data_IF_605247970305
#
_entry.id   IF_605247970305
#
_cell.length_a   1.000
_cell.length_b   1.000
_cell.length_c   1.000
_cell.angle_alpha   90.00
_cell.angle_beta   90.00
_cell.angle_gamma   90.00
#
_symmetry.space_group_name_H-M   'P 1'
#
loop_
_entity.id
_entity.type
_entity.pdbx_description
1 polymer ?
#
# COMPACT_ATOMS: atom_id res chain seq x y z
N UNK A 1 -32.46 41.88 10.37
CA UNK A 1 -31.25 41.59 8.87
C UNK A 1 -30.11 41.64 9.30
N UNK A 2 -29.65 41.76 10.50
CA UNK A 2 -28.11 41.50 10.97
C UNK A 2 -28.08 39.93 11.51
N UNK A 3 -28.83 39.69 12.07
CA UNK A 3 -28.81 38.05 12.02
C UNK A 3 -28.70 36.64 10.81
N UNK A 4 -29.65 37.14 9.74
CA UNK A 4 -29.07 36.35 9.11
C UNK A 4 -27.94 36.51 8.00
N UNK A 5 -26.80 37.62 8.13
CA UNK A 5 -26.04 37.63 7.88
C UNK A 5 -24.84 36.84 8.50
N UNK A 6 -25.21 36.45 9.67
CA UNK A 6 -24.09 35.70 10.53
C UNK A 6 -24.23 34.37 10.87
N UNK A 7 -25.58 33.83 10.22
CA UNK A 7 -26.13 32.64 10.08
C UNK A 7 -25.64 32.19 8.79
N UNK A 8 -25.60 33.18 7.68
CA UNK A 8 -24.42 33.55 6.05
C UNK A 8 -23.44 32.61 6.18
N UNK A 9 -22.85 33.41 7.43
CA UNK A 9 -21.10 33.64 7.33
C UNK A 9 -20.67 32.26 7.92
N UNK A 10 -21.38 31.92 9.16
CA UNK A 10 -21.48 30.46 9.95
C UNK A 10 -21.16 29.37 8.88
N UNK A 11 -21.89 29.14 8.05
CA UNK A 11 -22.72 28.16 6.82
C UNK A 11 -21.58 28.03 6.01
N UNK A 12 -20.88 29.44 5.42
CA UNK A 12 -19.53 29.58 4.42
C UNK A 12 -18.85 28.69 5.36
N UNK A 13 -18.10 29.01 6.66
CA UNK A 13 -16.93 28.43 7.34
C UNK A 13 -17.29 27.43 7.64
N UNK A 14 -18.43 26.31 7.63
CA UNK A 14 -18.60 25.14 7.73
C UNK A 14 -18.71 24.23 6.32
N UNK A 15 -18.47 24.77 5.60
CA UNK A 15 -18.43 24.11 3.92
C UNK A 15 -16.78 24.39 3.26
N UNK A 16 -15.83 25.19 4.01
CA UNK A 16 -14.84 25.66 4.06
C UNK A 16 -14.12 24.35 4.90
N UNK A 17 -14.74 24.41 6.11
CA UNK A 17 -13.67 22.88 7.52
C UNK A 17 -14.06 21.73 6.21
N UNK A 18 -15.04 21.55 6.01
CA UNK A 18 -15.75 20.21 4.81
C UNK A 18 -14.93 19.71 4.07
N UNK A 19 -14.41 20.88 3.12
CA UNK A 19 -13.54 20.79 1.92
C UNK A 19 -12.20 20.31 2.04
N UNK A 20 -11.46 20.51 3.57
CA UNK A 20 -10.29 19.67 3.97
C UNK A 20 -10.20 18.25 4.63
N UNK A 21 -11.41 17.79 4.42
CA UNK A 21 -11.32 16.10 4.44
C UNK A 21 -10.60 15.80 3.84
N UNK A 22 -9.25 14.94 4.48
CA UNK A 22 -8.50 14.14 3.72
C UNK A 22 -9.15 13.27 2.64
N UNK A 23 -8.46 13.09 1.65
CA UNK A 23 -8.81 12.09 0.75
C UNK A 23 -8.32 10.60 1.16
N UNK A 24 -8.70 9.55 0.91
CA UNK A 24 -7.97 7.83 0.45
C UNK A 24 -7.01 8.29 -0.13
N UNK A 25 -5.78 7.86 -0.29
CA UNK A 25 -4.68 7.54 -1.35
C UNK A 25 -4.42 6.82 -1.95
N UNK A 26 -5.14 6.26 -3.22
CA UNK A 26 -4.85 4.73 -3.86
C UNK A 26 -3.66 4.91 -4.77
N UNK A 27 -2.67 3.56 -5.26
CA UNK A 27 -1.88 3.10 -5.58
C UNK A 27 -2.29 2.07 -6.41
N UNK A 28 -1.91 1.79 -7.55
CA UNK A 28 -1.95 0.75 -8.10
C UNK A 28 -0.71 -0.38 -7.94
N UNK A 29 -1.43 -1.70 -7.90
CA UNK A 29 -0.32 -2.86 -7.49
C UNK A 29 0.28 -3.21 -8.91
N UNK A 30 1.15 -3.80 -9.02
CA UNK A 30 2.38 -3.83 -9.94
C UNK A 30 2.57 -5.62 -9.70
N UNK A 31 2.78 -5.96 -8.99
CA UNK A 31 2.48 -7.53 -8.46
C UNK A 31 2.63 -7.71 -7.04
N UNK A 32 2.23 -9.14 -6.86
CA UNK A 32 2.42 -9.38 -4.94
C UNK A 32 3.71 -11.20 -5.38
N UNK A 33 3.72 -11.12 -4.04
CA UNK A 33 4.90 -11.98 -4.00
C UNK A 33 5.01 -12.58 -2.70
N UNK A 34 4.90 -13.88 -2.76
CA UNK A 34 5.17 -14.91 -1.46
C UNK A 34 6.85 -14.73 -1.28
N UNK A 35 7.09 -14.20 0.13
CA UNK A 35 8.58 -14.46 0.97
C UNK A 35 8.48 -15.72 1.19
N UNK A 36 10.15 -16.17 0.51
CA UNK A 36 11.03 -17.79 1.10
C UNK A 36 11.54 -17.67 1.69
N UNK A 37 11.81 -18.07 2.88
CA UNK A 37 13.12 -18.07 3.37
C UNK A 37 13.98 -18.96 2.34
N UNK A 38 15.18 -18.67 1.99
CA UNK A 38 16.43 -19.18 0.93
C UNK A 38 17.44 -20.44 1.96
N UNK A 39 17.82 -21.36 1.28
CA UNK A 39 18.35 -21.99 1.80
C UNK A 39 19.96 -21.69 2.83
N UNK A 40 20.43 -22.37 4.02
CA UNK A 40 21.32 -21.62 4.67
C UNK A 40 22.43 -21.10 3.77
N UNK A 41 23.61 -20.13 3.77
CA UNK A 41 24.54 -19.83 2.71
C UNK A 41 24.11 -19.62 1.46
N UNK A 42 22.94 -18.98 0.71
CA UNK A 42 22.29 -18.43 -0.15
C UNK A 42 22.94 -17.58 -0.29
N UNK A 43 23.64 -16.69 -1.56
CA UNK A 43 23.89 -15.79 -1.73
C UNK A 43 23.03 -14.92 -3.06
N UNK A 44 22.99 -13.77 -3.13
CA UNK A 44 22.83 -13.11 -4.19
C UNK A 44 24.02 -12.29 -5.05
N UNK A 45 24.25 -12.36 -6.02
CA UNK A 45 25.13 -11.44 -6.84
C UNK A 45 24.29 -9.93 -7.05
N UNK A 46 24.68 -8.67 -7.04
CA UNK A 46 24.10 -7.69 -6.97
C UNK A 46 24.45 -6.95 -7.95
N UNK A 47 24.39 -6.03 -8.53
CA UNK A 47 24.19 -5.34 -10.32
C UNK A 47 26.19 -4.51 -10.20
N UNK A 48 26.60 -4.29 -8.66
CA UNK A 48 28.22 -4.16 -8.52
C UNK A 48 29.05 -5.59 -8.14
N UNK A 49 27.60 -6.78 -8.82
CA UNK A 49 29.06 -7.82 -8.82
C UNK A 49 29.34 -8.60 -7.25
N UNK A 50 28.82 -7.63 -6.27
CA UNK A 50 29.14 -8.22 -4.81
C UNK A 50 28.32 -9.33 -4.69
N UNK A 51 28.96 -10.43 -3.91
CA UNK A 51 27.87 -11.16 -3.17
C UNK A 51 26.97 -10.66 -1.65
N UNK A 52 25.87 -10.84 -1.70
CA UNK A 52 25.37 -10.67 -0.51
C UNK A 52 24.45 -11.79 0.02
N UNK A 53 24.28 -12.09 1.03
CA UNK A 53 23.42 -12.67 2.13
C UNK A 53 22.10 -12.19 1.50
N UNK A 54 21.03 -13.21 1.14
CA UNK A 54 19.61 -13.27 1.06
C UNK A 54 19.07 -13.52 2.76
N UNK A 55 18.03 -12.89 3.18
CA UNK A 55 17.18 -12.94 4.15
C UNK A 55 16.02 -13.39 3.66
N UNK A 56 15.07 -13.44 2.16
CA UNK A 56 13.99 -13.96 2.04
C UNK A 56 14.19 -13.62 0.62
N UNK A 57 13.57 -14.57 -0.24
CA UNK A 57 13.03 -14.88 -1.65
C UNK A 57 11.78 -14.21 -1.64
N UNK A 58 11.32 -13.21 -3.08
CA UNK A 58 10.65 -12.88 -3.06
C UNK A 58 9.74 -13.77 -4.08
N UNK A 59 9.02 -14.61 -4.33
CA UNK A 59 8.29 -15.21 -4.92
C UNK A 59 7.17 -14.68 -5.91
N UNK A 60 7.00 -14.44 -7.14
CA UNK A 60 5.39 -14.00 -7.66
C UNK A 60 3.99 -15.10 -7.23
N UNK A 61 3.11 -14.65 -6.37
CA UNK A 61 2.32 -15.14 -6.54
C UNK A 61 1.04 -14.26 -6.96
N UNK A 62 -0.25 -14.78 -6.54
CA UNK A 62 -1.55 -14.48 -7.24
C UNK A 62 -2.89 -14.36 -5.75
N UNK A 63 -3.34 -13.27 -5.37
CA UNK A 63 -4.38 -13.53 -4.87
C UNK A 63 -5.87 -13.38 -5.87
N UNK A 64 -6.26 -13.77 -4.45
CA UNK A 64 -8.01 -13.78 -4.93
C UNK A 64 -8.39 -12.88 -4.83
N UNK A 65 -9.09 -12.55 -5.93
CA UNK A 65 -10.30 -11.35 -6.61
C UNK A 65 -11.13 -10.80 -4.86
N UNK A 66 -11.16 -9.71 -4.53
CA UNK A 66 -12.04 -9.80 -3.39
C UNK A 66 -11.10 -8.02 -3.06
N UNK A 67 -11.97 -7.82 -2.00
CA UNK A 67 -10.98 -6.34 -1.05
C UNK A 67 -10.65 -6.64 0.41
N UNK A 68 -9.68 -6.65 0.80
CA UNK A 68 -8.81 -7.19 1.93
C UNK A 68 -8.67 -5.82 2.73
N UNK A 69 -8.89 -6.02 3.76
CA UNK A 69 -8.77 -5.08 5.35
C UNK A 69 -6.96 -5.25 5.97
N UNK A 70 -6.02 -5.06 5.83
CA UNK A 70 -4.90 -5.16 6.23
C UNK A 70 -4.08 -4.33 6.81
N UNK A 71 -3.10 -4.65 7.75
CA UNK A 71 -1.73 -3.66 7.97
C UNK A 71 -0.65 -4.15 7.37
N UNK A 72 -0.24 -3.11 6.86
CA UNK A 72 1.46 -3.29 6.04
C UNK A 72 2.49 -1.78 6.56
N UNK A 73 3.31 -2.73 6.52
CA UNK A 73 5.10 -2.28 6.84
C UNK A 73 5.35 -2.00 5.43
N UNK A 74 6.13 -0.79 5.07
CA UNK A 74 6.94 -0.49 3.96
C UNK A 74 8.26 -0.92 3.91
N UNK A 75 8.98 -2.29 3.43
CA UNK A 75 9.85 -2.73 3.51
C UNK A 75 11.37 -1.87 2.48
N UNK A 76 10.67 -1.48 1.27
CA UNK A 76 11.53 -0.88 0.65
C UNK A 76 10.80 0.13 -0.20
N UNK A 77 11.38 0.85 -1.42
CA UNK A 77 10.29 1.60 -2.57
C UNK A 77 9.38 0.73 -2.93
N UNK A 78 8.25 1.13 -2.76
CA UNK A 78 7.49 0.23 -3.84
C UNK A 78 7.40 -0.74 -3.51
N UNK A 79 7.64 -1.54 -2.20
CA UNK A 79 7.38 -2.68 -1.60
C UNK A 79 6.74 -2.68 -0.05
N UNK A 80 5.60 -3.42 0.14
CA UNK A 80 5.05 -3.49 1.24
C UNK A 80 4.82 -4.79 1.86
N UNK A 81 4.83 -5.12 3.01
CA UNK A 81 4.65 -6.25 3.51
C UNK A 81 3.26 -6.62 4.14
N UNK A 82 2.04 -7.17 3.88
CA UNK A 82 1.19 -7.77 4.81
C UNK A 82 1.73 -7.76 6.15
N UNK A 83 1.19 -7.81 7.35
CA UNK A 83 1.56 -7.71 8.45
C UNK A 83 0.75 -9.42 9.12
N UNK A 84 1.88 -10.16 9.38
CA UNK A 84 1.14 -11.69 9.84
C UNK A 84 1.44 -12.56 8.41
N UNK A 85 1.87 -12.11 7.40
CA UNK A 85 1.89 -12.62 6.17
C UNK A 85 3.24 -12.84 5.93
N UNK A 86 3.65 -13.84 4.73
CA UNK A 86 4.89 -13.96 4.15
C UNK A 86 4.77 -12.93 2.45
N UNK A 87 3.22 -12.30 2.63
CA UNK A 87 2.73 -11.66 1.26
C UNK A 87 3.12 -10.43 1.61
N UNK A 88 4.33 -10.07 0.32
CA UNK A 88 4.79 -8.47 -0.57
C UNK A 88 3.78 -7.90 -1.73
N UNK A 89 3.37 -6.62 -1.45
CA UNK A 89 2.71 -6.18 -2.23
C UNK A 89 3.81 -5.20 -3.10
N UNK A 90 3.85 -5.28 -4.29
CA UNK A 90 4.78 -4.29 -5.17
C UNK A 90 3.84 -3.36 -6.02
N UNK A 91 3.78 -1.97 -5.12
CA UNK A 91 3.55 -0.57 -6.02
C UNK A 91 3.89 -0.23 -6.76
N UNK A 92 3.35 0.63 -7.64
CA UNK A 92 3.63 1.64 -8.66
C UNK A 92 3.56 3.54 -7.96
N UNK A 93 4.85 3.60 -7.99
CA UNK A 93 5.30 5.02 -7.50
C UNK A 93 4.29 5.40 -6.04
N UNK A 94 4.31 4.45 -5.41
CA UNK A 94 3.87 5.05 -4.10
C UNK A 94 4.81 5.08 -2.97
N UNK A 95 5.00 6.40 -2.46
CA UNK A 95 5.78 6.99 -1.31
C UNK A 95 5.25 7.20 -0.23
N UNK A 96 4.37 6.07 0.44
CA UNK A 96 3.83 6.42 1.44
C UNK A 96 4.41 5.40 2.37
N UNK A 97 5.21 6.05 3.86
CA UNK A 97 5.51 5.48 4.55
C UNK A 97 5.03 5.19 5.62
N UNK A 98 4.73 3.54 5.51
CA UNK A 98 3.96 2.66 6.41
C UNK A 98 4.41 1.87 7.55
N UNK A 99 4.17 1.73 8.48
CA UNK A 99 4.41 1.11 9.52
C UNK A 99 3.37 0.33 10.01
N UNK A 100 2.86 -0.74 9.75
CA UNK A 100 1.82 -1.13 10.69
C UNK A 100 0.44 -0.25 10.67
N UNK A 101 0.56 0.07 9.15
CA UNK A 101 -0.93 0.93 8.84
C UNK A 101 -2.17 0.21 8.34
N UNK A 102 -3.27 0.59 8.73
CA UNK A 102 -4.04 -0.04 8.17
C UNK A 102 -4.36 0.63 6.53
N UNK A 103 -4.70 -0.48 5.78
CA UNK A 103 -5.01 -0.17 4.46
C UNK A 103 -5.93 -1.04 3.89
N UNK A 104 -6.84 -0.82 2.72
CA UNK A 104 -7.81 -1.59 1.93
C UNK A 104 -6.42 -1.66 0.75
N UNK A 105 -6.80 -3.45 0.19
CA UNK A 105 -6.38 -4.05 -0.63
C UNK A 105 -7.73 -4.49 -1.76
N UNK A 106 -7.56 -4.41 -2.99
CA UNK A 106 -8.17 -4.58 -3.32
C UNK A 106 -7.36 -5.13 -4.51
N UNK A 107 -8.15 -6.46 -5.02
CA UNK A 107 -7.76 -7.57 -5.96
C UNK A 107 -8.78 -7.10 -7.50
N UNK A 108 -8.44 -6.74 -8.66
CA UNK A 108 -9.42 -6.96 -9.25
C UNK A 108 -9.01 -7.48 -10.75
N UNK A 109 -7.75 -8.18 -10.37
CA UNK A 109 -7.57 -9.26 -11.72
C UNK A 109 -6.19 -10.45 -11.22
N UNK A 110 -6.67 -11.50 -11.30
CA UNK A 110 -5.17 -12.79 -10.71
C UNK A 110 -4.78 -13.35 -12.21
N UNK A 111 -5.41 -12.47 -13.42
CA UNK A 111 -5.07 -13.27 -14.63
C UNK A 111 -3.31 -13.09 -15.02
N UNK A 112 -2.60 -13.99 -14.40
CA UNK A 112 -0.98 -14.13 -14.95
C UNK A 112 -0.35 -13.39 -13.48
N UNK A 113 -1.21 -12.40 -13.06
CA UNK A 113 -0.54 -11.70 -11.89
C UNK A 113 -1.63 -10.84 -11.32
N UNK A 114 -1.48 -10.64 -10.03
CA UNK A 114 -2.27 -10.07 -9.32
C UNK A 114 -2.69 -8.40 -9.48
N UNK A 115 -3.46 -7.99 -9.97
CA UNK A 115 -3.79 -6.41 -10.53
C UNK A 115 -4.71 -5.84 -9.53
N UNK A 116 -4.51 -4.74 -9.02
CA UNK A 116 -5.51 -4.11 -8.26
C UNK A 116 -4.71 -2.64 -7.71
N UNK A 117 -5.36 -2.54 -6.25
CA UNK A 117 -4.93 -1.29 -5.89
C UNK A 117 -5.15 -1.41 -3.99
N UNK A 118 -3.90 -0.53 -3.67
CA UNK A 118 -3.36 -0.13 -2.38
C UNK A 118 -4.32 0.97 -1.65
N UNK A 119 -5.22 1.10 -0.85
CA UNK A 119 -5.47 2.35 -0.37
C UNK A 119 -5.45 2.51 0.91
N UNK A 120 -4.50 3.78 0.95
CA UNK A 120 -4.08 4.13 2.01
C UNK A 120 -5.42 5.64 3.03
N UNK A 121 -4.90 5.53 4.10
CA UNK A 121 -6.03 6.55 4.81
C UNK A 121 -7.61 6.03 4.27
N UNK A 122 -8.10 5.23 4.38
CA UNK A 122 -9.78 4.42 4.35
C UNK A 122 -10.49 5.55 4.52
#
# INVERSE_FOLDING_TARGET
>A
MKRSFHLFAFFLALLVITSFHRRADDYDTAMIYKGIVPRADTKAITSDEDLVEIETLLSPTVLKLGTYKVDVTREADDLYKISGTEIYLETRNCLELANLEEVIVTIESNYGYSKGKIIFNP
#
